data_IF_650757683637
#
_entry.id   IF_650757683637
#
_cell.length_a   1.000
_cell.length_b   1.000
_cell.length_c   1.000
_cell.angle_alpha   90.00
_cell.angle_beta   90.00
_cell.angle_gamma   90.00
#
_symmetry.space_group_name_H-M   'P 1'
#
loop_
_entity.id
_entity.type
_entity.pdbx_description
1 polymer ?
#
# COMPACT_ATOMS: atom_id res chain seq x y z
N UNK A 1 27.95 -10.92 -13.82
CA UNK A 1 27.15 -10.55 -15.18
C UNK A 1 26.78 -9.51 -15.03
N UNK A 2 27.16 -7.97 -15.24
CA UNK A 2 26.47 -6.78 -14.76
C UNK A 2 24.96 -6.96 -15.25
N UNK A 3 24.09 -7.18 -14.39
CA UNK A 3 22.62 -7.04 -15.43
C UNK A 3 22.44 -5.71 -15.43
N UNK A 4 22.29 -5.32 -17.07
CA UNK A 4 21.64 -4.11 -17.37
C UNK A 4 20.57 -3.24 -15.88
N UNK A 5 20.93 -2.65 -15.90
CA UNK A 5 20.12 -1.30 -15.10
C UNK A 5 19.30 -0.81 -15.90
N UNK A 6 18.51 -1.37 -16.19
CA UNK A 6 17.30 -1.07 -17.64
C UNK A 6 16.40 0.11 -16.74
N UNK A 7 16.82 1.11 -17.22
CA UNK A 7 16.04 2.48 -17.13
C UNK A 7 14.67 2.14 -17.32
N UNK A 8 13.68 2.28 -16.17
CA UNK A 8 12.03 2.04 -16.21
C UNK A 8 11.63 2.71 -17.15
N UNK A 9 10.30 2.71 -18.37
CA UNK A 9 10.32 3.32 -19.14
C UNK A 9 9.36 3.90 -18.37
N UNK A 10 9.39 5.26 -19.15
CA UNK A 10 8.49 6.44 -19.02
C UNK A 10 7.49 6.15 -18.02
N UNK A 11 6.57 5.55 -18.28
CA UNK A 11 4.56 5.11 -18.64
C UNK A 11 5.25 4.44 -17.03
N UNK A 12 6.18 3.00 -17.14
CA UNK A 12 6.07 2.52 -15.82
C UNK A 12 6.29 3.15 -14.85
N UNK A 13 7.23 4.06 -14.73
CA UNK A 13 7.94 5.11 -13.50
C UNK A 13 6.74 5.77 -13.40
N UNK A 14 5.64 6.05 -14.26
CA UNK A 14 4.75 7.21 -13.53
C UNK A 14 3.57 6.33 -13.20
N UNK A 15 3.15 4.90 -13.52
CA UNK A 15 2.85 4.01 -12.45
C UNK A 15 3.06 3.72 -11.34
N UNK A 16 4.27 3.58 -11.35
CA UNK A 16 4.86 2.85 -10.05
C UNK A 16 4.41 4.34 -9.28
N UNK A 17 5.32 5.75 -9.48
CA UNK A 17 5.41 6.50 -8.51
C UNK A 17 3.63 6.76 -8.42
N UNK A 18 2.94 6.53 -9.38
CA UNK A 18 1.39 7.45 -8.50
C UNK A 18 1.24 6.93 -7.77
N UNK A 19 1.33 5.11 -8.28
CA UNK A 19 0.98 3.71 -7.00
C UNK A 19 1.22 3.91 -5.72
N UNK A 20 2.16 4.18 -5.57
CA UNK A 20 3.11 4.87 -4.16
C UNK A 20 1.99 6.10 -3.53
N UNK A 21 2.11 6.93 -4.65
CA UNK A 21 1.14 8.25 -3.86
C UNK A 21 -0.08 7.40 -3.44
N UNK A 22 -0.86 6.85 -4.33
CA UNK A 22 -2.64 6.80 -3.99
C UNK A 22 -2.37 6.28 -2.65
N UNK A 23 -1.28 4.70 -2.59
CA UNK A 23 -0.86 3.83 -1.40
C UNK A 23 -0.81 4.78 -0.12
N UNK A 24 0.06 5.80 -0.30
CA UNK A 24 -0.12 7.20 0.88
C UNK A 24 -0.76 7.42 1.43
N UNK A 25 -1.56 7.94 0.41
CA UNK A 25 -2.66 8.66 0.29
C UNK A 25 -4.23 7.70 1.31
N UNK A 26 -4.21 6.59 1.00
CA UNK A 26 -5.12 5.65 1.18
C UNK A 26 -4.93 5.32 2.78
N UNK A 27 -3.79 5.11 2.94
CA UNK A 27 -3.04 4.65 4.55
C UNK A 27 -3.19 6.03 5.30
N UNK A 28 -3.33 6.86 5.12
CA UNK A 28 -3.41 8.34 6.22
C UNK A 28 -5.31 8.77 5.68
N UNK A 29 -5.75 8.23 4.94
CA UNK A 29 -7.17 8.76 4.82
C UNK A 29 -8.19 7.61 5.65
N UNK A 30 -7.34 6.42 5.55
CA UNK A 30 -7.99 5.18 5.95
C UNK A 30 -8.04 5.56 8.06
N UNK A 31 -7.01 5.94 8.52
CA UNK A 31 -6.50 6.12 9.86
C UNK A 31 -7.53 7.65 10.08
N UNK A 32 -7.67 8.70 9.21
CA UNK A 32 -8.52 9.46 9.29
C UNK A 32 -10.36 8.84 9.51
N UNK A 33 -10.47 7.98 8.76
CA UNK A 33 -12.08 7.20 8.22
C UNK A 33 -12.23 6.45 9.58
N UNK A 34 -11.50 5.68 10.27
CA UNK A 34 -11.91 5.21 11.47
C UNK A 34 -11.95 5.92 12.41
N UNK A 35 -10.79 7.00 12.90
CA UNK A 35 -11.23 7.32 14.16
C UNK A 35 -11.94 8.12 13.90
N UNK A 36 -12.87 9.31 12.69
CA UNK A 36 -13.60 10.42 13.01
C UNK A 36 -14.75 9.11 12.53
N UNK A 37 -15.04 8.03 12.10
CA UNK A 37 -16.43 7.05 11.77
C UNK A 37 -16.73 7.04 13.53
N UNK A 38 -15.54 6.32 14.35
CA UNK A 38 -15.68 6.24 15.60
C UNK A 38 -16.13 7.15 16.22
N UNK A 39 -15.37 8.84 16.41
CA UNK A 39 -16.22 9.27 17.50
C UNK A 39 -17.41 9.92 16.74
N UNK A 40 -17.85 9.58 15.47
CA UNK A 40 -19.41 10.02 14.84
C UNK A 40 -20.37 9.22 15.52
N UNK A 41 -20.04 7.88 15.64
CA UNK A 41 -20.85 7.20 16.14
C UNK A 41 -21.28 6.67 17.30
N UNK A 42 -20.91 7.75 17.96
CA UNK A 42 -21.06 7.83 19.77
C UNK A 42 -21.71 8.55 19.70
N UNK A 43 -23.69 8.46 19.86
CA UNK A 43 -24.45 9.16 20.64
C UNK A 43 -24.44 10.69 21.03
N UNK A 44 -23.28 10.21 22.30
CA UNK A 44 -23.28 11.32 23.28
C UNK A 44 -22.08 12.14 22.69
N UNK A 45 -21.11 12.00 21.59
CA UNK A 45 -20.52 12.68 21.23
C UNK A 45 -20.43 13.53 19.50
N UNK A 46 -21.93 12.77 18.98
CA UNK A 46 -22.01 12.59 17.62
C UNK A 46 -22.18 14.46 17.40
N UNK A 47 -21.45 15.01 16.55
CA UNK A 47 -21.10 16.16 15.86
C UNK A 47 -21.47 16.11 14.16
N UNK A 48 -23.11 16.72 13.80
CA UNK A 48 -23.49 16.55 12.83
C UNK A 48 -22.03 17.55 11.47
N UNK A 49 -21.55 18.43 11.83
CA UNK A 49 -20.73 19.00 11.06
C UNK A 49 -19.09 18.25 10.72
N UNK A 50 -19.24 17.12 12.18
CA UNK A 50 -17.87 15.97 11.34
C UNK A 50 -18.61 14.95 10.29
N UNK A 51 -19.63 14.68 10.35
CA UNK A 51 -20.82 13.54 10.01
C UNK A 51 -20.48 14.33 8.45
N UNK A 52 -20.55 15.61 8.26
CA UNK A 52 -20.50 16.33 6.83
C UNK A 52 -18.71 16.10 6.48
N UNK A 53 -17.50 16.40 7.26
CA UNK A 53 -16.44 16.39 7.22
C UNK A 53 -16.18 14.72 6.72
N UNK A 54 -16.49 13.87 6.89
CA UNK A 54 -16.74 12.52 6.92
C UNK A 54 -16.99 12.13 5.54
N UNK A 55 -17.61 13.20 5.02
CA UNK A 55 -18.28 12.95 3.34
C UNK A 55 -17.38 13.39 2.68
N UNK A 56 -16.55 14.19 2.85
CA UNK A 56 -15.37 14.92 1.63
C UNK A 56 -13.98 13.11 2.20
N UNK A 57 -13.87 13.05 3.35
CA UNK A 57 -13.15 11.45 3.40
C UNK A 57 -13.12 10.34 2.64
N UNK A 58 -15.20 10.19 2.53
CA UNK A 58 -15.64 8.97 1.70
C UNK A 58 -15.32 9.21 0.51
N UNK A 59 -15.18 10.37 -0.19
CA UNK A 59 -15.63 11.12 -1.61
C UNK A 59 -13.70 10.47 -1.96
N UNK A 60 -12.99 10.87 -1.07
CA UNK A 60 -11.81 10.72 -1.87
C UNK A 60 -11.45 9.42 -1.54
N UNK A 61 -11.54 8.36 -0.57
CA UNK A 61 -11.73 7.18 -0.50
C UNK A 61 -12.00 6.26 -1.79
N UNK A 62 -13.25 7.15 -2.09
CA UNK A 62 -13.82 6.53 -3.47
C UNK A 62 -13.02 6.89 -4.55
N UNK A 63 -12.28 7.51 -4.31
CA UNK A 63 -11.53 7.98 -5.97
C UNK A 63 -10.34 7.49 -5.85
N UNK A 64 -9.64 7.20 -4.91
CA UNK A 64 -8.44 6.77 -4.61
C UNK A 64 -8.23 4.87 -4.74
N UNK A 65 -9.46 4.50 -4.07
CA UNK A 65 -9.98 2.78 -4.98
C UNK A 65 -10.13 2.65 -5.75
N UNK A 66 -11.04 3.91 -6.61
CA UNK A 66 -11.21 3.72 -8.12
C UNK A 66 -9.32 3.24 -8.79
N UNK A 67 -9.01 4.80 -8.62
CA UNK A 67 -7.26 4.67 -8.91
C UNK A 67 -6.63 3.70 -8.96
N UNK A 68 -6.71 2.99 -7.90
CA UNK A 68 -5.92 1.48 -7.74
C UNK A 68 -6.11 0.79 -8.10
N UNK A 69 -7.82 0.97 -8.11
CA UNK A 69 -8.61 -0.65 -9.29
C UNK A 69 -8.17 -0.94 -10.32
N UNK A 70 -8.16 0.82 -10.82
CA UNK A 70 -7.88 0.94 -12.23
C UNK A 70 -5.87 0.57 -13.02
N UNK A 71 -5.28 0.88 -11.81
CA UNK A 71 -3.77 0.47 -11.72
C UNK A 71 -3.77 -1.04 -11.91
N UNK A 72 -4.42 -1.57 -11.34
CA UNK A 72 -3.90 -2.92 -10.84
C UNK A 72 -3.49 -4.19 -11.92
N UNK A 73 -4.51 -4.02 -13.31
CA UNK A 73 -3.85 -4.81 -14.24
C UNK A 73 -2.51 -4.57 -15.01
N UNK A 74 -2.08 -3.27 -15.30
CA UNK A 74 -1.08 -1.96 -15.63
C UNK A 74 0.22 -3.06 -14.52
N UNK A 75 -0.13 -3.06 -13.31
CA UNK A 75 0.84 -3.18 -11.87
C UNK A 75 1.30 -4.67 -11.98
N UNK A 76 0.18 -5.78 -12.60
CA UNK A 76 0.21 -7.06 -12.59
C UNK A 76 1.40 -7.10 -13.75
N UNK A 77 1.25 -6.41 -15.07
CA UNK A 77 2.08 -6.49 -16.42
C UNK A 77 3.51 -6.03 -15.90
N UNK A 78 3.60 -4.62 -14.95
CA UNK A 78 5.23 -4.35 -14.92
C UNK A 78 5.56 -5.15 -13.77
N UNK A 79 5.27 -6.06 -12.86
CA UNK A 79 5.19 -6.81 -12.11
C UNK A 79 5.78 -8.43 -12.34
N UNK A 80 5.25 -8.70 -13.44
CA UNK A 80 5.91 -10.01 -14.32
C UNK A 80 6.86 -9.87 -14.90
N UNK A 81 6.55 -8.15 -16.20
CA UNK A 81 8.05 -7.93 -16.95
C UNK A 81 9.06 -7.65 -16.48
N UNK A 82 9.01 -6.90 -14.70
CA UNK A 82 10.07 -6.80 -13.94
C UNK A 82 10.72 -7.88 -12.65
N UNK A 83 10.09 -9.05 -12.84
CA UNK A 83 10.29 -10.27 -12.21
C UNK A 83 11.49 -10.63 -11.51
N UNK A 84 12.67 -10.44 -12.91
CA UNK A 84 13.74 -11.05 -12.02
C UNK A 84 14.19 -9.73 -11.30
N UNK A 85 14.14 -8.47 -11.59
CA UNK A 85 14.55 -7.18 -11.06
C UNK A 85 14.11 -7.18 -9.54
N UNK A 86 12.82 -7.55 -9.45
CA UNK A 86 12.21 -7.77 -8.35
C UNK A 86 13.11 -8.33 -7.41
N UNK A 87 13.22 -9.75 -7.77
CA UNK A 87 13.48 -10.89 -6.99
C UNK A 87 14.74 -10.62 -6.62
N UNK A 88 15.55 -9.82 -7.47
CA UNK A 88 16.74 -9.17 -6.60
C UNK A 88 17.30 -8.35 -5.74
N UNK A 89 16.21 -7.35 -6.00
CA UNK A 89 15.97 -6.18 -5.00
C UNK A 89 15.20 -6.41 -3.94
N UNK A 90 14.64 -7.34 -3.76
CA UNK A 90 13.96 -8.09 -2.59
C UNK A 90 14.97 -8.65 -1.97
N UNK A 91 15.51 -9.51 -2.57
CA UNK A 91 16.82 -10.83 -1.87
C UNK A 91 17.92 -9.42 -1.05
N UNK A 92 18.27 -8.38 -2.07
CA UNK A 92 19.04 -7.09 -1.65
C UNK A 92 18.43 -6.77 -0.26
N UNK A 93 17.31 -6.44 -0.01
CA UNK A 93 16.62 -5.92 0.71
C UNK A 93 16.56 -6.44 2.29
N UNK A 94 16.60 -7.61 1.92
CA UNK A 94 15.98 -8.84 3.12
C UNK A 94 17.27 -9.17 3.54
N UNK A 95 18.30 -9.07 2.94
CA UNK A 95 19.40 -9.65 3.23
C UNK A 95 20.93 -9.47 4.40
N UNK A 96 21.12 -9.96 5.38
CA UNK A 96 22.08 -9.28 6.40
C UNK A 96 23.41 -9.23 6.18
N UNK A 97 23.81 -9.17 5.05
CA UNK A 97 25.23 -8.98 4.54
C UNK A 97 25.30 -7.27 3.97
N UNK A 98 25.13 -6.11 4.79
CA UNK A 98 25.30 -5.01 4.56
C UNK A 98 27.13 -4.68 3.75
N UNK A 99 27.33 -5.71 3.57
CA UNK A 99 28.89 -5.27 2.70
C UNK A 99 28.86 -5.02 1.32
N UNK A 100 28.17 -5.06 0.83
CA UNK A 100 27.87 -4.96 -1.17
C UNK A 100 27.16 -3.78 -1.60
N UNK A 101 26.46 -2.91 -0.82
CA UNK A 101 25.68 -2.21 -0.81
C UNK A 101 25.91 -0.82 -2.03
N UNK A 102 25.77 -0.15 -2.95
CA UNK A 102 26.45 0.68 -3.37
C UNK A 102 25.78 1.84 -2.78
N UNK A 103 26.87 2.69 -2.42
CA UNK A 103 27.24 3.92 -2.06
C UNK A 103 26.28 5.24 -2.17
N UNK A 104 24.86 5.09 -2.92
CA UNK A 104 23.94 5.52 -2.90
C UNK A 104 23.87 6.33 -1.75
N UNK A 105 23.49 7.58 -1.46
CA UNK A 105 22.72 8.27 -0.28
C UNK A 105 21.76 7.63 0.17
N UNK A 106 21.44 6.79 0.93
CA UNK A 106 20.28 5.96 1.68
C UNK A 106 20.10 6.93 2.79
N UNK A 107 19.05 7.02 3.43
CA UNK A 107 18.64 7.73 4.53
C UNK A 107 18.60 6.36 6.10
N UNK A 108 18.42 5.90 5.35
CA UNK A 108 19.24 4.69 6.39
C UNK A 108 18.45 3.53 5.55
N UNK A 109 19.25 2.14 6.24
CA UNK A 109 18.94 0.33 6.32
C UNK A 109 17.88 -0.35 7.04
N UNK A 110 17.22 -0.62 6.38
CA UNK A 110 16.05 -1.75 7.20
C UNK A 110 17.13 -2.13 8.65
N UNK A 111 15.83 -2.34 9.83
CA UNK A 111 16.65 -3.15 11.13
C UNK A 111 16.57 -4.29 10.96
N UNK A 112 16.97 -4.87 11.57
CA UNK A 112 16.75 -6.73 11.37
C UNK A 112 15.49 -7.12 11.78
N UNK A 113 14.92 -6.57 12.61
CA UNK A 113 13.20 -6.40 12.70
C UNK A 113 12.34 -6.47 11.78
N UNK A 114 12.75 -4.48 11.18
CA UNK A 114 12.03 -4.86 10.17
C UNK A 114 12.51 -5.57 8.58
N UNK A 115 13.62 -5.85 8.57
CA UNK A 115 13.85 -7.22 7.34
C UNK A 115 13.01 -8.41 7.75
N UNK A 116 13.19 -8.82 9.27
CA UNK A 116 12.42 -10.30 9.60
C UNK A 116 10.89 -10.17 9.75
N UNK A 117 10.38 -8.89 9.43
CA UNK A 117 9.26 -8.01 9.23
C UNK A 117 8.68 -8.53 7.38
N UNK A 118 9.40 -7.84 6.87
CA UNK A 118 9.30 -8.01 5.67
C UNK A 118 9.31 -9.26 4.89
N UNK A 119 10.47 -10.28 5.26
CA UNK A 119 9.87 -11.65 4.87
C UNK A 119 9.17 -12.85 5.51
N UNK A 120 8.47 -12.11 6.44
CA UNK A 120 7.10 -12.77 7.39
C UNK A 120 5.91 -12.68 6.28
N UNK A 121 5.82 -11.10 6.30
CA UNK A 121 4.96 -10.79 5.27
C UNK A 121 4.77 -11.58 3.58
N UNK A 122 5.97 -11.21 3.01
CA UNK A 122 6.22 -12.08 1.86
C UNK A 122 5.77 -13.60 1.81
N UNK A 123 6.01 -14.19 2.98
CA UNK A 123 6.13 -15.53 3.24
C UNK A 123 4.83 -15.97 3.33
N UNK A 124 4.07 -15.51 4.19
CA UNK A 124 2.44 -15.73 4.82
C UNK A 124 1.39 -15.81 3.81
N UNK A 125 1.68 -15.57 2.75
CA UNK A 125 0.81 -14.92 1.57
C UNK A 125 1.43 -15.43 0.00
N UNK A 126 2.84 -14.94 0.17
CA UNK A 126 3.71 -14.96 -0.90
C UNK A 126 4.32 -16.60 -1.14
N UNK A 127 4.21 -17.01 -0.31
CA UNK A 127 4.94 -18.30 0.17
C UNK A 127 6.21 -18.02 -0.21
N UNK A 128 7.30 -16.96 -0.30
CA UNK A 128 8.77 -16.73 -0.16
C UNK A 128 8.72 -16.13 -1.36
N UNK A 129 7.40 -15.63 -2.67
CA UNK A 129 7.75 -15.15 -3.98
C UNK A 129 7.53 -13.80 -3.86
N UNK A 130 8.10 -12.60 -3.81
CA UNK A 130 7.60 -11.35 -3.96
C UNK A 130 6.90 -10.76 -5.14
N UNK A 131 7.38 -11.69 -6.30
CA UNK A 131 6.39 -11.16 -7.40
C UNK A 131 5.03 -12.27 -7.55
N UNK A 132 5.34 -13.27 -7.30
CA UNK A 132 4.05 -14.07 -6.79
C UNK A 132 2.99 -13.12 -6.35
N UNK A 133 3.47 -13.01 -5.31
CA UNK A 133 2.75 -11.82 -4.32
C UNK A 133 1.75 -10.70 -5.01
N UNK A 134 3.05 -10.17 -5.62
CA UNK A 134 2.62 -8.79 -6.02
C UNK A 134 1.81 -8.45 -7.24
N UNK A 135 1.98 -9.98 -7.82
CA UNK A 135 1.26 -10.14 -9.11
C UNK A 135 -0.32 -10.56 -8.77
N UNK A 136 -0.76 -11.47 -7.73
CA UNK A 136 -1.67 -11.52 -7.07
C UNK A 136 -2.42 -10.13 -6.55
N UNK A 137 -1.73 -10.01 -5.39
CA UNK A 137 -2.28 -8.10 -5.07
C UNK A 137 -2.54 -7.18 -6.02
N UNK A 138 -2.37 -7.32 -7.19
CA UNK A 138 -2.22 -6.17 -8.09
C UNK A 138 -3.77 -6.83 -8.92
N UNK A 139 -3.79 -7.77 -8.93
CA UNK A 139 -5.17 -8.66 -9.20
C UNK A 139 -6.38 -8.25 -8.39
N UNK A 140 -5.99 -8.65 -6.84
CA UNK A 140 -7.37 -8.56 -6.15
C UNK A 140 -7.64 -7.09 -5.95
N UNK A 141 -6.96 -6.58 -6.25
CA UNK A 141 -6.87 -4.86 -6.07
C UNK A 141 -7.86 -4.29 -7.12
N UNK A 142 -7.53 -4.90 -8.29
CA UNK A 142 -8.79 -4.78 -9.30
C UNK A 142 -10.28 -5.31 -9.09
N UNK A 143 -10.20 -6.43 -8.52
CA UNK A 143 -11.27 -6.99 -8.51
C UNK A 143 -12.20 -6.52 -7.04
N UNK A 144 -11.79 -6.10 -5.98
CA UNK A 144 -12.02 -5.75 -5.08
C UNK A 144 -11.90 -4.27 -4.67
N UNK A 145 -11.49 -3.45 -5.47
CA UNK A 145 -11.68 -1.73 -5.53
C UNK A 145 -13.48 -1.79 -5.80
N UNK A 146 -14.10 -1.96 -6.46
CA UNK A 146 -15.61 -1.80 -6.61
C UNK A 146 -15.95 -2.36 -5.23
N UNK A 147 -15.53 -3.38 -4.39
CA UNK A 147 -16.48 -3.34 -2.74
C UNK A 147 -16.37 -2.75 -2.23
N UNK A 148 -14.62 -2.22 -1.97
CA UNK A 148 -14.47 -1.56 -1.03
C UNK A 148 -14.97 -0.24 -1.15
N UNK A 149 -14.86 0.68 -2.37
CA UNK A 149 -15.76 1.52 -2.70
C UNK A 149 -17.52 1.43 -2.32
N UNK A 150 -17.42 0.54 -2.56
CA UNK A 150 -19.23 0.22 -1.93
C UNK A 150 -19.59 -0.13 -0.36
N UNK A 151 -18.41 -0.68 0.13
CA UNK A 151 -18.53 -0.50 1.92
C UNK A 151 -18.39 1.05 2.30
N UNK A 152 -17.29 0.89 2.15
CA UNK A 152 -17.09 2.91 2.42
C UNK A 152 -18.38 3.74 2.31
N UNK A 153 -18.91 3.47 1.31
CA UNK A 153 -19.94 4.86 1.31
C UNK A 153 -21.43 4.13 1.80
N UNK A 154 -21.55 2.43 1.71
CA UNK A 154 -22.27 1.72 2.46
C UNK A 154 -22.44 2.21 4.45
N UNK A 155 -21.37 2.06 5.02
CA UNK A 155 -20.69 2.85 6.16
C UNK A 155 -21.17 4.51 6.06
N UNK A 156 -20.69 4.79 5.43
CA UNK A 156 -20.96 6.90 5.46
C UNK A 156 -22.66 6.81 5.55
N UNK A 157 -23.41 6.39 4.75
CA UNK A 157 -24.52 6.29 4.76
C UNK A 157 -25.16 5.74 6.31
N UNK A 158 -24.66 4.83 6.63
CA UNK A 158 -25.37 3.98 8.13
C UNK A 158 -24.59 4.90 9.35
N UNK A 159 -23.57 5.65 9.32
CA UNK A 159 -23.21 6.40 10.30
C UNK A 159 -23.95 7.98 10.48
N UNK A 160 -24.13 8.34 9.11
CA UNK A 160 -25.23 9.59 8.41
C UNK A 160 -26.55 9.38 9.22
N UNK A 161 -26.90 8.24 9.09
CA UNK A 161 -28.69 7.51 9.50
C UNK A 161 -28.15 7.71 11.06
N UNK A 162 -27.38 7.87 11.89
CA UNK A 162 -27.12 6.99 13.26
C UNK A 162 -27.18 6.15 14.14
N UNK A 163 -26.48 5.04 13.06
CA UNK A 163 -26.06 3.96 13.39
C UNK A 163 -24.19 4.00 13.68
N UNK A 164 -23.92 3.10 14.41
CA UNK A 164 -22.41 2.76 14.79
C UNK A 164 -21.73 2.04 13.51
N UNK A 165 -20.80 2.83 13.71
CA UNK A 165 -19.60 1.98 12.77
C UNK A 165 -18.11 2.01 13.37
N UNK A 166 -17.56 0.93 12.92
CA UNK A 166 -16.00 1.15 13.52
C UNK A 166 -15.05 1.40 12.06
N UNK A 167 -15.55 2.05 11.32
CA UNK A 167 -14.85 2.20 10.24
C UNK A 167 -13.44 1.80 9.50
N UNK A 168 -13.59 0.37 9.77
CA UNK A 168 -12.57 -0.60 8.98
C UNK A 168 -12.65 -0.92 7.82
N UNK A 169 -11.10 -0.81 7.34
CA UNK A 169 -11.32 -0.94 5.87
C UNK A 169 -10.88 -2.99 5.99
N UNK A 170 -11.47 -3.43 5.10
CA UNK A 170 -10.98 -5.08 4.77
C UNK A 170 -9.83 -5.38 4.93
N UNK A 171 -9.26 -6.18 5.84
CA UNK A 171 -8.26 -5.91 6.31
C UNK A 171 -7.85 -6.68 5.20
N UNK A 172 -8.18 -7.73 4.36
CA UNK A 172 -7.01 -8.66 2.92
C UNK A 172 -6.69 -7.49 2.07
N UNK A 173 -7.99 -6.28 2.03
CA UNK A 173 -7.70 -5.01 0.86
C UNK A 173 -6.30 -4.43 1.31
N UNK A 174 -6.21 -3.71 2.65
CA UNK A 174 -5.10 -3.41 3.55
C UNK A 174 -3.62 -4.29 2.61
N UNK A 175 -3.93 -5.37 2.96
CA UNK A 175 -2.99 -6.40 2.59
C UNK A 175 -2.63 -6.09 1.32
N UNK A 176 -3.40 -6.16 0.28
CA UNK A 176 -3.05 -6.07 -1.66
C UNK A 176 -2.75 -4.89 -1.37
N UNK A 177 -2.92 -4.03 -0.91
CA UNK A 177 -2.24 -2.21 -1.21
C UNK A 177 -0.92 -2.22 -0.68
N UNK A 178 -0.83 -2.80 0.39
CA UNK A 178 0.99 -3.07 1.33
C UNK A 178 1.84 -4.10 0.27
N UNK A 179 1.24 -5.12 -0.68
CA UNK A 179 2.07 -6.09 -1.54
C UNK A 179 2.36 -5.50 -2.91
N UNK A 180 1.54 -4.70 -2.93
CA UNK A 180 1.79 -3.38 -4.43
C UNK A 180 2.80 -2.77 -4.07
N UNK A 181 2.15 -1.52 -2.80
CA UNK A 181 3.22 -1.00 -2.39
C UNK A 181 5.14 -1.01 -2.22
N UNK A 182 4.98 -2.46 -1.55
CA UNK A 182 6.14 -3.25 -1.39
C UNK A 182 6.74 -3.16 -3.14
N UNK A 183 6.33 -4.03 -3.79
CA UNK A 183 6.83 -4.37 -4.65
C UNK A 183 6.70 -3.02 -6.28
N UNK A 184 6.27 -2.18 -6.11
CA UNK A 184 6.53 -0.84 -6.62
C UNK A 184 7.51 -0.18 -5.99
N UNK A 185 7.57 -0.21 -5.06
CA UNK A 185 8.90 0.53 -4.50
C UNK A 185 10.16 -0.31 -4.77
N UNK A 186 9.91 -1.89 -4.99
CA UNK A 186 10.95 -2.18 -5.25
C UNK A 186 11.56 -2.34 -6.56
N UNK A 187 10.29 -2.07 -7.73
CA UNK A 187 10.45 -1.14 -8.94
C UNK A 187 11.18 -0.44 -9.27
N UNK A 188 11.15 0.61 -8.17
CA UNK A 188 11.12 2.32 -8.56
C UNK A 188 13.24 2.35 -8.44
N UNK A 189 12.94 1.62 -7.06
CA UNK A 189 14.92 1.29 -6.60
C UNK A 189 14.83 2.14 -5.67
N UNK A 190 16.46 2.26 -4.89
CA UNK A 190 17.08 2.57 -3.73
C UNK A 190 17.15 3.94 -4.18
N UNK A 191 17.33 5.09 -5.13
CA UNK A 191 17.49 6.18 -5.56
C UNK A 191 15.88 7.00 -5.39
N UNK A 192 14.62 6.18 -5.38
CA UNK A 192 13.42 6.27 -4.74
C UNK A 192 13.34 7.46 -3.63
N UNK A 193 14.57 6.83 -2.80
CA UNK A 193 14.58 8.04 -1.22
C UNK A 193 14.06 7.13 -0.26
N UNK A 194 12.37 7.33 -0.48
CA UNK A 194 11.54 7.02 0.65
C UNK A 194 11.29 5.28 0.71
N UNK A 195 12.05 4.85 -0.01
CA UNK A 195 11.49 3.48 -0.27
C UNK A 195 11.51 2.76 1.37
N UNK A 196 12.46 2.67 1.82
CA UNK A 196 12.89 2.15 3.09
C UNK A 196 11.77 2.92 4.35
N UNK A 197 11.51 4.33 4.18
CA UNK A 197 10.29 5.02 5.39
C UNK A 197 9.44 4.80 4.71
N UNK A 198 8.74 4.58 3.81
CA UNK A 198 7.52 4.62 3.48
C UNK A 198 7.70 2.85 3.98
N UNK A 199 8.38 2.03 3.20
CA UNK A 199 8.22 0.72 3.73
C UNK A 199 8.37 0.48 5.09
N UNK A 200 9.05 1.21 6.34
CA UNK A 200 9.50 1.08 7.24
C UNK A 200 8.13 1.64 8.30
N UNK A 201 7.33 3.00 6.85
CA UNK A 201 6.14 3.79 8.32
C UNK A 201 5.18 2.15 7.97
N UNK A 202 4.58 1.96 6.63
CA UNK A 202 4.02 0.62 6.64
C UNK A 202 4.22 -0.41 7.24
N UNK A 203 5.38 -0.71 7.75
CA UNK A 203 5.79 -1.56 8.77
C UNK A 203 5.13 -1.03 9.95
N UNK A 204 5.46 0.16 10.09
CA UNK A 204 5.32 0.22 11.80
C UNK A 204 3.54 0.55 11.90
N UNK A 205 2.84 0.67 10.63
CA UNK A 205 1.23 0.64 10.73
C UNK A 205 1.17 -0.76 11.03
N UNK A 206 1.83 -1.47 10.26
CA UNK A 206 1.26 -3.15 10.26
C UNK A 206 0.91 -3.75 11.67
N UNK A 207 1.83 -2.82 13.08
CA UNK A 207 2.10 -3.27 14.11
C UNK A 207 1.22 -1.82 15.07
N UNK A 208 0.45 -1.09 14.99
CA UNK A 208 0.01 -0.22 15.45
C UNK A 208 -1.43 -0.83 16.35
#
# INVERSE_FOLDING_TARGET
>A
MAGNHAELPLDEYQDLSHTVAVVTELVVLDDAWTREATASSDPATRDDSRVEQLGGVVDRLDQLYGEIGGLGSRLGDIFRAREDLLRERYEALVSDEAADRPRAPRTRSLTPDERSRVRAFVDDRGQGDVVALAVDAAYQLEQQAGTQRQTVRTEYDRIRGGASSEGDIDPDFEFWVQAVSLAATLALGPEAGGVVELIGGLIAWLVG
#
